data_IF_370697374591
#
_entry.id   IF_370697374591
#
_cell.length_a   1.000
_cell.length_b   1.000
_cell.length_c   1.000
_cell.angle_alpha   90.00
_cell.angle_beta   90.00
_cell.angle_gamma   90.00
#
_symmetry.space_group_name_H-M   'P 1'
#
loop_
_entity.id
_entity.type
_entity.pdbx_description
1 polymer ?
#
# COMPACT_ATOMS: atom_id res chain seq x y z
N UNK A 1 -47.14 31.29 -57.99
CA UNK A 1 -46.40 31.13 -58.77
C UNK A 1 -45.48 30.28 -58.40
N UNK A 2 -45.40 28.93 -58.52
CA UNK A 2 -45.20 28.03 -59.35
C UNK A 2 -43.43 27.59 -59.64
N UNK A 3 -43.79 26.27 -59.43
CA UNK A 3 -42.36 25.46 -59.94
C UNK A 3 -40.90 25.40 -59.74
N UNK A 4 -40.17 24.29 -58.79
CA UNK A 4 -39.76 23.58 -59.53
C UNK A 4 -38.59 23.49 -59.91
N UNK A 5 -37.72 22.73 -59.38
CA UNK A 5 -37.43 21.41 -59.63
C UNK A 5 -35.82 20.83 -59.30
N UNK A 6 -35.64 20.05 -58.66
CA UNK A 6 -35.21 18.68 -58.91
C UNK A 6 -33.60 18.52 -58.93
N UNK A 7 -32.70 17.81 -58.10
CA UNK A 7 -32.08 16.36 -58.52
C UNK A 7 -30.35 16.76 -58.49
N UNK A 8 -29.29 16.34 -57.37
CA UNK A 8 -28.76 15.36 -57.65
C UNK A 8 -27.97 14.53 -56.60
N UNK A 9 -27.74 13.63 -56.89
CA UNK A 9 -27.89 12.15 -55.87
C UNK A 9 -26.36 12.34 -55.51
N UNK A 10 -26.08 12.11 -54.29
CA UNK A 10 -24.97 11.99 -53.14
C UNK A 10 -24.45 10.59 -52.78
N UNK A 11 -23.65 10.08 -52.94
CA UNK A 11 -23.33 8.61 -52.56
C UNK A 11 -23.02 8.84 -51.06
N UNK A 12 -23.73 8.28 -49.99
CA UNK A 12 -23.02 7.80 -48.66
C UNK A 12 -22.90 6.62 -48.56
N UNK A 13 -21.44 5.98 -48.74
CA UNK A 13 -21.03 4.45 -48.82
C UNK A 13 -21.69 4.00 -47.68
N UNK A 14 -21.99 3.21 -47.07
CA UNK A 14 -22.30 2.29 -46.27
C UNK A 14 -21.12 2.25 -45.06
N UNK A 15 -20.80 2.83 -43.79
CA UNK A 15 -19.30 2.51 -43.02
C UNK A 15 -19.75 1.32 -42.35
N UNK A 16 -18.54 0.28 -42.69
CA UNK A 16 -18.82 -0.85 -42.13
C UNK A 16 -18.44 -1.04 -40.51
N UNK A 17 -18.54 -1.87 -39.56
CA UNK A 17 -18.58 -2.11 -38.28
C UNK A 17 -17.07 -2.19 -38.08
N UNK A 18 -16.78 -1.60 -37.43
CA UNK A 18 -15.45 -1.38 -36.74
C UNK A 18 -15.07 -2.63 -35.71
N UNK A 19 -14.01 -3.17 -36.46
CA UNK A 19 -14.32 -4.77 -35.58
C UNK A 19 -13.47 -3.86 -34.07
N UNK A 20 -13.77 -4.59 -32.98
CA UNK A 20 -13.10 -3.54 -31.63
C UNK A 20 -11.91 -3.96 -31.02
N UNK A 21 -10.88 -3.28 -31.57
CA UNK A 21 -9.44 -3.49 -31.13
C UNK A 21 -9.60 -4.33 -29.37
N UNK A 22 -8.74 -5.58 -29.24
CA UNK A 22 -8.54 -6.18 -27.97
C UNK A 22 -8.03 -5.61 -27.12
N UNK A 23 -8.93 -5.16 -25.72
CA UNK A 23 -8.41 -4.58 -24.56
C UNK A 23 -7.07 -5.28 -24.31
N UNK A 24 -6.12 -4.46 -23.78
CA UNK A 24 -4.65 -5.44 -23.14
C UNK A 24 -5.28 -5.41 -22.12
N UNK A 25 -5.54 -6.99 -21.67
CA UNK A 25 -5.43 -7.67 -20.53
C UNK A 25 -4.01 -7.19 -19.56
N UNK A 26 -4.55 -6.37 -17.99
CA UNK A 26 -3.81 -6.73 -16.94
C UNK A 26 -3.52 -7.88 -17.01
N UNK A 27 -1.99 -8.58 -17.05
CA UNK A 27 -1.47 -9.37 -16.29
C UNK A 27 -1.70 -9.71 -14.60
N UNK A 28 -3.15 -9.96 -14.30
CA UNK A 28 -2.72 -10.89 -12.85
C UNK A 28 -1.38 -11.39 -12.85
N UNK A 29 -0.21 -10.78 -12.01
CA UNK A 29 0.78 -11.82 -11.31
C UNK A 29 -0.09 -12.33 -10.33
N UNK A 30 0.33 -13.73 -10.48
CA UNK A 30 0.18 -14.55 -9.34
C UNK A 30 0.59 -14.05 -8.18
N UNK A 31 0.05 -14.30 -7.00
CA UNK A 31 0.52 -13.99 -6.20
C UNK A 31 0.89 -15.65 -5.53
N UNK A 32 2.14 -16.06 -4.88
CA UNK A 32 2.54 -17.79 -4.81
C UNK A 32 2.56 -17.38 -2.95
N UNK A 33 1.73 -17.93 -2.97
CA UNK A 33 1.69 -17.99 -1.27
C UNK A 33 2.39 -19.53 -0.90
N UNK A 34 3.15 -19.58 0.07
CA UNK A 34 3.79 -20.69 0.54
C UNK A 34 2.86 -21.97 1.25
N UNK A 35 2.92 -23.21 0.66
CA UNK A 35 2.14 -24.32 1.36
C UNK A 35 3.08 -24.69 2.30
N UNK A 36 2.74 -25.68 2.76
CA UNK A 36 3.25 -25.86 4.03
C UNK A 36 4.39 -27.10 3.97
N UNK A 37 5.18 -26.72 5.77
CA UNK A 37 6.36 -27.24 6.05
C UNK A 37 6.67 -29.05 4.77
N UNK A 38 7.74 -29.63 4.35
CA UNK A 38 8.18 -30.83 4.38
C UNK A 38 9.25 -30.76 4.56
N UNK A 39 9.65 -32.25 5.27
CA UNK A 39 11.25 -32.23 5.98
C UNK A 39 11.91 -33.05 4.71
N UNK A 40 12.80 -32.02 4.41
CA UNK A 40 13.57 -32.48 3.31
C UNK A 40 14.94 -31.67 3.09
N UNK A 41 15.74 -31.73 3.67
CA UNK A 41 17.07 -30.72 3.95
C UNK A 41 17.93 -31.10 2.91
N UNK A 42 17.64 -30.69 1.66
CA UNK A 42 18.77 -30.79 0.41
C UNK A 42 19.78 -29.16 1.10
N UNK A 43 21.25 -29.32 0.42
CA UNK A 43 22.02 -28.64 1.06
C UNK A 43 21.71 -27.19 0.72
N UNK A 44 21.69 -26.50 1.77
CA UNK A 44 20.78 -24.69 1.49
C UNK A 44 21.88 -23.86 0.20
N UNK A 45 21.68 -23.98 -0.49
CA UNK A 45 22.11 -23.02 -1.63
C UNK A 45 22.50 -21.83 -0.53
N UNK A 46 23.78 -20.86 -0.57
CA UNK A 46 23.99 -19.69 -0.32
C UNK A 46 22.92 -18.74 -0.81
N UNK A 47 22.34 -17.86 0.25
CA UNK A 47 21.12 -17.41 -0.08
C UNK A 47 21.87 -16.13 -0.32
N UNK A 48 21.64 -15.44 -1.66
CA UNK A 48 22.30 -14.23 -1.93
C UNK A 48 21.33 -13.11 -1.10
N UNK A 49 22.79 -12.00 -0.62
CA UNK A 49 22.27 -10.75 -0.28
C UNK A 49 23.15 -9.84 -0.56
N UNK A 50 22.70 -8.22 -0.91
CA UNK A 50 23.35 -7.53 -1.13
C UNK A 50 24.38 -6.98 -0.64
N UNK A 51 25.36 -6.18 -1.02
CA UNK A 51 26.99 -5.99 -0.20
C UNK A 51 26.19 -4.87 0.63
N UNK A 52 27.15 -4.79 1.87
CA UNK A 52 27.15 -3.92 3.08
C UNK A 52 25.77 -4.00 3.35
N UNK A 53 24.99 -4.69 3.32
CA UNK A 53 23.28 -4.29 3.54
C UNK A 53 23.12 -3.95 5.29
N UNK A 54 23.76 -4.89 6.26
CA UNK A 54 23.80 -4.81 7.14
C UNK A 54 24.34 -3.53 8.04
N UNK A 55 25.66 -3.23 7.51
CA UNK A 55 25.89 -1.95 8.16
C UNK A 55 24.73 -0.65 7.39
N UNK A 56 24.15 -0.73 5.90
CA UNK A 56 23.58 0.74 5.43
C UNK A 56 22.27 0.51 6.48
N UNK A 57 21.52 -0.72 6.82
CA UNK A 57 20.55 -1.23 7.63
C UNK A 57 20.78 -0.17 8.86
N UNK A 58 22.30 -0.83 9.86
CA UNK A 58 22.53 -0.22 10.77
C UNK A 58 22.26 1.31 11.22
N UNK A 59 23.11 2.02 10.04
CA UNK A 59 23.52 3.46 9.61
C UNK A 59 21.91 4.40 9.40
N UNK A 60 20.84 3.16 8.97
CA UNK A 60 19.76 3.96 8.31
C UNK A 60 18.75 3.59 10.23
N UNK A 61 19.24 2.85 11.28
CA UNK A 61 18.76 2.94 12.39
C UNK A 61 18.99 4.45 13.30
N UNK A 62 20.44 3.98 13.00
CA UNK A 62 21.11 5.44 13.76
C UNK A 62 20.47 6.49 12.97
N UNK A 63 20.25 6.90 11.81
CA UNK A 63 19.85 7.99 11.38
C UNK A 63 18.29 8.54 11.72
N UNK A 64 17.21 7.06 12.55
CA UNK A 64 15.97 7.22 12.26
C UNK A 64 16.33 6.91 14.30
N UNK A 65 17.10 6.99 14.84
CA UNK A 65 16.99 6.38 16.60
C UNK A 65 16.29 7.63 17.29
N UNK A 66 15.88 9.08 16.87
CA UNK A 66 15.55 9.57 17.72
C UNK A 66 13.68 9.73 17.45
N UNK A 67 13.18 8.57 16.32
CA UNK A 67 11.50 8.67 16.28
C UNK A 67 11.08 9.83 15.76
N UNK A 68 11.32 10.63 15.17
CA UNK A 68 11.12 12.24 14.70
C UNK A 68 10.47 12.52 13.73
N UNK A 69 10.09 11.43 12.62
CA UNK A 69 9.28 11.37 11.05
C UNK A 69 7.77 11.37 11.59
N UNK A 70 6.97 11.96 10.65
CA UNK A 70 5.64 12.05 10.15
C UNK A 70 4.80 10.26 10.82
N UNK A 71 5.39 9.40 10.25
CA UNK A 71 5.13 7.60 11.00
C UNK A 71 5.38 7.47 12.04
N UNK A 72 5.73 7.98 12.88
CA UNK A 72 6.20 7.89 13.84
C UNK A 72 5.01 7.98 15.03
N UNK A 73 4.29 9.10 14.84
CA UNK A 73 3.48 10.17 15.43
C UNK A 73 2.63 9.78 15.02
N UNK A 74 2.08 9.86 13.39
CA UNK A 74 0.96 9.94 12.91
C UNK A 74 0.44 8.60 11.82
N UNK A 75 1.54 7.69 11.70
CA UNK A 75 1.73 6.34 11.14
C UNK A 75 0.55 5.42 11.80
N UNK A 76 -0.10 4.80 10.33
CA UNK A 76 -1.22 4.09 10.65
C UNK A 76 -1.75 3.34 12.53
N UNK A 77 -0.28 2.90 12.69
CA UNK A 77 -0.15 2.41 13.89
C UNK A 77 -0.39 3.02 14.70
N UNK A 78 -0.97 4.07 14.99
CA UNK A 78 -1.16 5.49 16.28
C UNK A 78 -2.74 5.74 15.44
N UNK A 79 -3.54 5.20 14.96
CA UNK A 79 -4.35 5.53 14.28
C UNK A 79 -5.79 4.78 14.59
N UNK A 80 -5.82 3.76 15.83
CA UNK A 80 -6.56 2.99 16.54
C UNK A 80 -6.62 3.13 17.79
N UNK A 81 -7.87 2.74 18.11
CA UNK A 81 -8.30 3.14 20.12
C UNK A 81 -7.33 1.62 20.20
N UNK A 82 -6.79 1.66 21.15
CA UNK A 82 -6.07 0.39 22.00
C UNK A 82 -6.81 -0.09 22.86
N UNK A 83 -7.59 0.89 23.50
CA UNK A 83 -9.16 0.73 24.61
C UNK A 83 -10.65 -0.21 24.00
N UNK A 84 -10.66 -0.03 22.35
CA UNK A 84 -11.30 -0.63 22.16
C UNK A 84 -11.46 -2.10 21.97
N UNK A 85 -12.78 -2.69 21.68
CA UNK A 85 -13.67 -3.90 21.59
C UNK A 85 -12.05 -4.97 20.34
N UNK A 86 -11.62 -5.44 20.40
CA UNK A 86 -10.80 -6.21 19.30
C UNK A 86 -11.14 -6.15 17.99
N UNK A 87 -11.94 -6.22 17.50
CA UNK A 87 -12.86 -6.39 16.25
C UNK A 87 -12.80 -5.01 15.84
N UNK A 88 -12.84 -3.79 16.95
CA UNK A 88 -13.60 -2.13 16.27
C UNK A 88 -11.81 -1.86 15.98
N UNK A 89 -11.13 -2.37 16.97
CA UNK A 89 -9.62 -1.77 16.99
C UNK A 89 -9.21 -2.18 15.40
N UNK A 90 -8.97 -3.85 15.00
CA UNK A 90 -8.86 -4.12 13.71
C UNK A 90 -9.17 -3.22 12.95
N UNK A 91 -11.08 -3.14 12.32
CA UNK A 91 -11.87 -2.06 11.84
C UNK A 91 -10.91 -0.71 11.75
N UNK A 92 -10.71 -0.25 12.49
CA UNK A 92 -10.07 1.12 12.50
C UNK A 92 -8.47 1.18 11.91
N UNK A 93 -7.89 0.10 12.21
CA UNK A 93 -6.54 -0.21 11.48
C UNK A 93 -6.90 -0.52 9.98
N UNK A 94 -7.79 -1.21 10.08
CA UNK A 94 -8.34 -1.50 8.47
C UNK A 94 -8.69 0.21 7.65
N UNK A 95 -9.45 0.73 8.15
CA UNK A 95 -9.88 2.01 7.82
C UNK A 95 -8.92 2.90 7.49
N UNK A 96 -7.88 3.13 8.62
CA UNK A 96 -7.02 4.44 8.62
C UNK A 96 -5.62 3.62 6.95
N UNK A 97 -5.35 2.46 7.18
CA UNK A 97 -5.03 1.81 5.72
C UNK A 97 -5.55 1.99 4.41
N UNK A 98 -7.03 2.03 4.50
CA UNK A 98 -7.16 2.64 3.38
C UNK A 98 -7.32 3.81 2.73
N UNK A 99 -7.60 4.55 4.39
CA UNK A 99 -6.85 6.22 4.10
C UNK A 99 -5.66 6.63 3.71
N UNK A 100 -4.76 5.52 4.05
CA UNK A 100 -3.14 6.53 4.18
C UNK A 100 -3.12 5.71 2.52
N UNK A 101 -3.10 5.71 1.53
CA UNK A 101 -3.37 5.48 0.19
C UNK A 101 -3.50 6.69 -0.36
N UNK A 102 -1.91 7.17 -0.91
CA UNK A 102 -1.52 8.49 -1.66
C UNK A 102 -2.05 9.47 -0.66
N UNK A 103 -1.80 9.27 0.60
CA UNK A 103 -2.36 10.61 1.63
C UNK A 103 -1.39 10.81 2.69
N UNK A 104 -0.78 12.09 3.32
CA UNK A 104 0.14 12.21 4.00
C UNK A 104 -0.29 11.67 5.56
N UNK A 105 0.19 11.32 6.46
CA UNK A 105 0.50 10.54 7.71
C UNK A 105 -0.80 11.53 8.10
N UNK A 106 -0.23 12.87 7.85
CA UNK A 106 -1.16 13.73 8.93
C UNK A 106 -2.15 13.97 8.70
N UNK A 107 -2.67 14.42 7.14
CA UNK A 107 -3.84 14.04 7.12
C UNK A 107 -4.62 12.55 6.97
N UNK A 108 -4.15 11.96 6.83
CA UNK A 108 -4.87 10.06 7.34
C UNK A 108 -5.18 10.36 8.78
N UNK A 109 -4.11 10.54 9.97
CA UNK A 109 -3.95 10.55 11.45
C UNK A 109 -5.54 11.71 11.67
N UNK A 110 -5.53 12.66 11.01
CA UNK A 110 -6.49 13.49 11.23
C UNK A 110 -8.14 13.32 11.03
N UNK A 111 -8.13 12.53 9.71
CA UNK A 111 -9.26 12.16 9.67
C UNK A 111 -9.32 10.81 10.38
N UNK A 112 -8.86 10.16 10.88
CA UNK A 112 -9.44 8.85 11.76
C UNK A 112 -9.18 9.29 13.47
N UNK A 113 -8.96 10.52 13.72
CA UNK A 113 -9.26 11.21 14.53
C UNK A 113 -11.08 11.61 14.89
N UNK A 114 -11.14 12.09 13.74
CA UNK A 114 -12.80 12.47 13.42
C UNK A 114 -13.84 11.97 13.51
N UNK A 115 -13.35 10.68 12.81
CA UNK A 115 -14.12 8.96 12.83
C UNK A 115 -14.16 8.85 14.47
N UNK A 116 -13.19 8.71 14.80
CA UNK A 116 -13.33 7.77 15.87
C UNK A 116 -13.70 9.02 17.09
N UNK A 117 -13.74 10.16 16.89
CA UNK A 117 -14.60 10.91 17.69
C UNK A 117 -16.29 10.72 17.51
N UNK A 118 -16.79 10.06 16.72
CA UNK A 118 -18.26 9.80 16.26
C UNK A 118 -18.60 8.35 15.89
N UNK A 119 -17.14 7.81 17.22
CA UNK A 119 -17.63 6.19 17.76
C UNK A 119 -17.31 5.34 16.12
N UNK A 120 -16.18 5.12 15.64
CA UNK A 120 -15.82 4.38 14.28
C UNK A 120 -15.90 2.94 14.80
N UNK A 121 -16.98 2.25 13.92
CA UNK A 121 -17.63 0.93 14.44
C UNK A 121 -18.09 0.67 12.57
N UNK A 122 -18.29 -0.64 12.25
CA UNK A 122 -19.10 -1.20 11.34
C UNK A 122 -20.64 -1.09 11.20
N UNK A 123 -20.89 -0.71 12.12
CA UNK A 123 -22.72 -0.43 12.23
C UNK A 123 -22.19 0.99 12.19
N UNK A 124 -21.76 1.76 12.22
CA UNK A 124 -22.01 3.40 12.50
C UNK A 124 -21.43 4.16 11.22
N UNK A 125 -20.08 2.75 9.95
CA UNK A 125 -20.11 3.17 8.84
C UNK A 125 -21.13 2.64 8.11
N UNK A 126 -21.84 1.80 8.27
CA UNK A 126 -23.17 2.01 7.14
C UNK A 126 -24.47 2.64 7.62
N UNK A 127 -24.27 3.03 8.74
CA UNK A 127 -25.91 3.83 9.31
C UNK A 127 -25.42 5.33 8.49
N UNK A 128 -24.06 5.88 8.47
CA UNK A 128 -23.58 6.97 7.78
C UNK A 128 -23.73 7.62 6.65
N UNK A 129 -24.78 8.26 5.74
CA UNK A 129 -24.23 8.57 4.47
C UNK A 129 -23.67 9.34 3.71
N UNK A 130 -23.21 8.72 2.56
CA UNK A 130 -21.54 9.57 1.84
C UNK A 130 -21.38 10.57 1.76
N UNK A 131 -21.98 11.36 1.99
CA UNK A 131 -21.54 12.81 2.20
C UNK A 131 -21.40 13.06 3.40
N UNK A 132 -21.79 12.95 4.56
CA UNK A 132 -21.26 13.18 5.74
C UNK A 132 -19.73 11.91 6.16
N UNK A 133 -19.82 10.81 5.77
CA UNK A 133 -18.54 10.10 5.74
C UNK A 133 -17.54 11.08 4.86
N UNK A 134 -17.71 11.90 3.52
CA UNK A 134 -16.87 12.30 2.70
C UNK A 134 -16.30 13.71 3.32
N UNK A 135 -17.80 14.53 3.99
CA UNK A 135 -17.01 15.45 4.85
C UNK A 135 -16.00 15.17 6.13
N UNK A 136 -16.40 14.12 6.75
CA UNK A 136 -15.52 13.58 7.36
C UNK A 136 -14.04 13.21 7.81
N UNK A 137 -13.85 12.63 6.05
CA UNK A 137 -12.80 12.33 5.89
C UNK A 137 -11.75 13.40 4.94
N UNK A 138 -12.55 14.18 4.58
CA UNK A 138 -11.84 15.90 3.56
C UNK A 138 -10.70 15.84 4.87
N UNK A 139 -9.44 16.69 4.03
CA UNK A 139 -9.07 16.62 2.64
C UNK A 139 -8.34 15.44 2.21
N UNK A 140 -8.58 14.23 2.71
CA UNK A 140 -8.14 12.54 2.67
C UNK A 140 -7.88 12.54 0.82
N UNK A 141 -6.87 12.50 0.01
CA UNK A 141 -6.36 11.97 -1.71
C UNK A 141 -7.55 11.14 -1.35
N UNK A 142 -7.99 11.73 -3.21
CA UNK A 142 -9.12 10.49 -3.74
C UNK A 142 -10.64 10.31 -2.76
N UNK A 143 -10.62 11.31 -2.17
CA UNK A 143 -11.83 10.73 -0.54
C UNK A 143 -12.89 10.01 -1.60
N UNK A 144 -13.69 10.59 -2.35
CA UNK A 144 -14.85 10.81 -3.03
C UNK A 144 -15.10 8.58 -3.14
N UNK A 145 -13.66 8.07 -3.85
CA UNK A 145 -13.59 7.09 -4.50
C UNK A 145 -12.96 6.34 -3.21
N UNK A 146 -13.25 7.26 -2.17
CA UNK A 146 -12.62 6.16 -0.70
C UNK A 146 -13.70 5.83 0.22
N UNK A 147 -14.68 6.72 -0.09
CA UNK A 147 -16.05 6.56 0.99
C UNK A 147 -16.71 5.65 -0.16
N UNK A 148 -16.68 4.71 -1.56
CA UNK A 148 -17.34 4.25 -2.09
C UNK A 148 -17.01 2.98 -1.41
N UNK A 149 -15.75 2.71 -1.61
CA UNK A 149 -14.87 1.39 -1.14
C UNK A 149 -14.55 1.26 0.31
N UNK A 150 -14.79 2.37 0.90
CA UNK A 150 -15.01 2.23 2.88
C UNK A 150 -16.47 1.53 3.13
N UNK A 151 -17.51 1.98 1.93
CA UNK A 151 -18.43 1.40 2.42
C UNK A 151 -18.91 0.38 1.97
N UNK A 152 -18.63 -0.23 0.41
CA UNK A 152 -18.53 -1.49 0.25
C UNK A 152 -17.96 -2.54 0.83
N UNK A 153 -16.50 -2.53 1.88
CA UNK A 153 -15.52 -3.10 2.77
C UNK A 153 -16.44 -3.10 3.62
N UNK A 154 -16.96 -2.02 4.35
CA UNK A 154 -18.00 -2.22 5.87
C UNK A 154 -18.97 -3.29 5.23
N UNK A 155 -19.54 -3.17 4.23
CA UNK A 155 -20.37 -4.17 3.81
C UNK A 155 -20.44 -5.53 4.15
N UNK A 156 -19.40 -5.75 3.19
CA UNK A 156 -18.59 -6.95 3.27
C UNK A 156 -18.46 -7.57 4.88
N UNK A 157 -17.77 -6.92 5.35
CA UNK A 157 -17.27 -6.86 6.57
C UNK A 157 -18.48 -7.34 7.50
N UNK A 158 -19.57 -6.69 7.68
CA UNK A 158 -20.90 -6.91 7.97
C UNK A 158 -21.62 -8.33 8.16
N UNK A 159 -21.20 -8.61 6.35
CA UNK A 159 -22.19 -9.81 5.94
C UNK A 159 -21.52 -10.92 6.20
N UNK A 160 -20.51 -11.15 5.95
CA UNK A 160 -19.27 -12.53 5.57
C UNK A 160 -18.36 -12.50 6.95
N UNK A 161 -18.20 -11.61 7.56
CA UNK A 161 -16.95 -11.57 8.73
C UNK A 161 -17.32 -11.64 10.05
N UNK A 162 -18.49 -11.36 10.36
CA UNK A 162 -19.33 -10.97 11.36
C UNK A 162 -19.13 -9.28 12.23
N UNK A 163 -18.78 -8.43 10.98
CA UNK A 163 -18.09 -7.60 11.39
C UNK A 163 -17.05 -7.41 12.01
N UNK A 164 -15.93 -7.95 11.82
CA UNK A 164 -14.37 -8.23 12.16
C UNK A 164 -13.74 -7.83 10.51
N UNK A 165 -12.53 -7.87 10.65
CA UNK A 165 -11.47 -7.82 9.20
C UNK A 165 -11.16 -9.33 9.08
N UNK A 166 -10.79 -9.82 7.52
CA UNK A 166 -10.56 -11.02 7.30
C UNK A 166 -9.21 -11.29 7.81
N UNK A 167 -8.56 -12.84 8.46
CA UNK A 167 -7.41 -13.11 9.51
C UNK A 167 -6.10 -13.17 8.44
N UNK A 168 -6.29 -13.49 7.23
CA UNK A 168 -5.50 -13.69 5.81
C UNK A 168 -5.34 -12.61 4.79
N UNK A 169 -4.06 -12.83 4.43
CA UNK A 169 -3.40 -11.79 3.39
C UNK A 169 -4.46 -11.83 2.14
N UNK A 170 -4.71 -13.39 1.42
CA UNK A 170 -5.85 -13.74 0.22
C UNK A 170 -7.29 -13.18 0.67
N UNK A 171 -7.12 -13.18 1.84
CA UNK A 171 -9.15 -12.79 1.85
C UNK A 171 -9.05 -10.73 2.26
N UNK A 172 -7.83 -10.42 2.65
CA UNK A 172 -7.97 -8.69 2.98
C UNK A 172 -7.79 -8.67 1.66
N UNK A 173 -7.05 -8.84 0.13
CA UNK A 173 -6.68 -7.89 -1.15
C UNK A 173 -7.99 -8.55 -1.81
N UNK A 174 -9.14 -9.53 -1.15
CA UNK A 174 -10.45 -9.49 -1.80
C UNK A 174 -11.33 -8.14 -1.71
N UNK A 175 -10.83 -7.45 -0.44
CA UNK A 175 -11.37 -5.88 -0.08
C UNK A 175 -11.26 -5.36 -0.88
N UNK A 176 -12.81 -4.37 -1.15
CA UNK A 176 -12.50 -3.04 -2.43
C UNK A 176 -11.24 -1.96 -1.73
N UNK A 177 -10.48 -1.94 -3.03
CA UNK A 177 -9.53 -0.97 -2.58
C UNK A 177 -8.45 -1.36 -1.91
N UNK A 178 -8.54 -2.47 -1.47
CA UNK A 178 -7.32 -3.31 -0.10
C UNK A 178 -6.35 -3.77 -1.21
N UNK A 179 -5.35 -3.06 -1.50
CA UNK A 179 -3.73 -4.23 -1.87
C UNK A 179 -2.99 -4.84 -0.97
N UNK A 180 -1.57 -5.44 -1.69
CA UNK A 180 -1.24 -6.59 -0.92
C UNK A 180 -0.27 -5.82 -0.05
N UNK A 181 0.17 -4.71 0.20
CA UNK A 181 0.82 -3.77 1.14
C UNK A 181 0.28 -3.30 2.17
N UNK A 182 -1.36 -3.07 2.43
CA UNK A 182 -2.29 -2.73 2.79
C UNK A 182 -2.84 -3.98 3.99
N UNK A 183 -2.72 -5.47 2.81
CA UNK A 183 -3.23 -6.75 3.85
C UNK A 183 -1.87 -6.83 4.90
N UNK A 184 -0.69 -6.51 4.12
CA UNK A 184 0.35 -7.34 5.04
C UNK A 184 0.37 -6.44 6.27
N UNK A 185 0.67 -4.88 6.00
CA UNK A 185 0.20 -4.48 7.16
C UNK A 185 -0.97 -4.19 7.37
N UNK A 186 -1.98 -5.45 7.56
CA UNK A 186 -3.43 -5.07 8.32
C UNK A 186 -3.02 -6.54 9.48
N UNK A 187 -2.26 -7.84 8.59
CA UNK A 187 -1.53 -8.74 9.70
C UNK A 187 -1.11 -7.96 10.67
N UNK A 188 -0.03 -7.29 10.33
CA UNK A 188 1.17 -6.74 11.16
C UNK A 188 0.62 -6.38 12.44
N UNK A 189 -0.55 -4.77 12.06
CA UNK A 189 -0.54 -4.18 13.21
C UNK A 189 -1.82 -4.41 13.57
N UNK A 190 -2.66 -5.32 13.15
CA UNK A 190 -4.32 -5.61 13.38
C UNK A 190 -4.08 -7.27 14.55
N UNK A 191 -3.35 -7.79 13.62
CA UNK A 191 -3.39 -9.46 14.10
C UNK A 191 -2.11 -9.81 14.77
N UNK A 192 -1.13 -8.99 15.01
CA UNK A 192 0.09 -9.09 15.25
C UNK A 192 1.27 -10.47 14.31
N UNK A 193 0.57 -10.17 13.20
CA UNK A 193 1.07 -11.36 12.24
C UNK A 193 2.13 -11.05 11.44
N UNK A 194 3.74 -11.36 11.58
CA UNK A 194 3.85 -10.77 9.88
C UNK A 194 3.97 -11.71 8.44
N UNK A 195 3.10 -11.90 8.01
CA UNK A 195 2.73 -12.56 6.76
C UNK A 195 3.50 -12.22 5.12
N UNK A 196 4.17 -11.19 6.03
CA UNK A 196 5.12 -10.66 4.58
C UNK A 196 5.56 -9.33 4.72
N UNK A 197 6.66 -8.45 4.12
CA UNK A 197 6.94 -7.43 3.59
C UNK A 197 6.05 -6.16 3.25
N UNK A 198 5.76 -5.41 3.96
CA UNK A 198 4.82 -4.31 3.79
C UNK A 198 5.61 -3.41 2.50
N UNK A 199 5.48 -3.22 1.38
CA UNK A 199 6.50 -2.42 0.44
C UNK A 199 5.25 -1.37 0.24
N UNK A 200 5.51 0.03 0.31
CA UNK A 200 5.21 1.05 -0.25
C UNK A 200 6.48 1.53 -1.56
N UNK A 201 6.02 2.75 -1.83
CA UNK A 201 6.77 3.82 -2.47
C UNK A 201 8.16 4.26 -1.72
N UNK A 202 8.36 3.94 -0.57
CA UNK A 202 9.69 4.34 0.00
C UNK A 202 10.19 3.43 0.11
N UNK A 203 9.77 1.93 1.01
CA UNK A 203 10.40 0.65 0.60
C UNK A 203 10.93 0.09 -0.76
N UNK A 204 9.98 0.19 -1.89
CA UNK A 204 10.11 0.32 -3.01
C UNK A 204 11.47 0.42 -3.68
N UNK A 205 11.30 2.38 -3.38
CA UNK A 205 12.30 2.88 -3.97
C UNK A 205 13.69 3.16 -3.41
N UNK A 206 13.84 3.06 -1.53
CA UNK A 206 15.05 3.00 -1.09
C UNK A 206 15.58 1.47 -1.12
N UNK A 207 15.27 0.37 -1.28
CA UNK A 207 14.95 -0.78 -1.66
C UNK A 207 15.85 -0.73 -2.80
N UNK A 208 15.54 -0.21 -3.63
CA UNK A 208 16.38 0.22 -5.63
C UNK A 208 17.40 0.70 -5.52
N UNK A 209 17.36 1.71 -4.89
CA UNK A 209 18.62 2.53 -4.57
C UNK A 209 19.64 2.61 -4.02
N UNK A 210 19.36 1.46 -2.29
CA UNK A 210 20.74 0.60 -2.02
C UNK A 210 21.01 -0.56 -2.67
N UNK A 211 20.05 -1.23 -3.66
CA UNK A 211 20.35 -2.34 -4.04
C UNK A 211 20.58 -3.55 -3.68
N UNK A 212 19.45 -3.09 -2.85
CA UNK A 212 18.95 -4.03 -1.63
C UNK A 212 17.72 -5.50 -2.82
N UNK A 213 18.15 -5.44 -3.92
CA UNK A 213 17.39 -6.57 -4.73
C UNK A 213 18.71 -6.82 -6.01
N UNK A 214 18.42 -7.77 -6.77
CA UNK A 214 19.00 -8.54 -7.02
C UNK A 214 19.34 -7.95 -8.59
N UNK A 215 17.70 -7.35 -9.71
CA UNK A 215 17.75 -6.95 -10.49
C UNK A 215 16.80 -5.53 -10.37
N UNK A 216 17.02 -4.55 -10.45
CA UNK A 216 16.12 -3.43 -10.74
C UNK A 216 14.65 -3.77 -10.35
N UNK A 217 13.97 -3.55 -9.60
CA UNK A 217 12.25 -3.99 -9.52
C UNK A 217 11.36 -2.59 -10.14
N UNK A 218 10.68 -2.72 -10.68
CA UNK A 218 9.63 -1.80 -11.55
C UNK A 218 8.15 -1.72 -10.63
N UNK A 219 7.96 -2.78 -10.17
CA UNK A 219 6.50 -2.86 -8.90
C UNK A 219 6.89 -3.16 -7.78
N UNK A 220 5.86 -2.46 -6.55
CA UNK A 220 6.33 -2.83 -5.37
C UNK A 220 6.34 -4.38 -5.12
N UNK A 221 5.38 -5.15 -5.66
CA UNK A 221 5.16 -6.67 -5.19
C UNK A 221 6.35 -7.42 -5.73
N UNK A 222 7.40 -7.03 -7.02
CA UNK A 222 8.46 -7.19 -7.45
C UNK A 222 9.44 -7.07 -6.43
N UNK A 223 9.50 -6.12 -5.64
CA UNK A 223 10.56 -5.78 -4.14
C UNK A 223 10.10 -6.53 -3.31
N UNK A 224 8.63 -6.44 -3.16
CA UNK A 224 8.48 -7.65 -1.58
C UNK A 224 9.06 -9.01 -2.07
N UNK A 225 8.71 -9.70 -3.46
CA UNK A 225 9.67 -11.01 -3.38
C UNK A 225 11.04 -11.29 -3.36
N UNK A 226 11.26 -10.17 -3.98
CA UNK A 226 12.81 -9.97 -3.69
C UNK A 226 13.57 -9.67 -2.61
N UNK A 227 12.77 -8.99 -1.92
CA UNK A 227 13.65 -8.82 -0.19
C UNK A 227 13.05 -10.18 0.55
N UNK A 228 11.94 -10.77 0.25
CA UNK A 228 12.02 -12.01 0.86
C UNK A 228 12.30 -13.23 1.35
N UNK A 229 12.98 -13.24 -0.19
CA UNK A 229 14.30 -13.88 -0.72
C UNK A 229 15.42 -14.09 -0.21
N UNK A 230 15.64 -12.71 0.66
CA UNK A 230 17.00 -13.08 1.55
C UNK A 230 17.11 -12.25 2.80
N UNK A 231 16.25 -11.20 3.10
CA UNK A 231 16.09 -10.55 4.38
C UNK A 231 15.62 -11.61 5.39
N UNK A 232 16.55 -11.08 6.40
CA UNK A 232 16.13 -12.28 7.18
C UNK A 232 14.72 -12.10 7.99
N UNK A 233 13.81 -12.85 8.32
CA UNK A 233 12.41 -13.29 8.59
C UNK A 233 12.30 -12.16 9.98
N UNK A 234 12.84 -12.03 10.91
CA UNK A 234 12.93 -11.38 12.49
C UNK A 234 12.97 -9.90 11.84
N UNK A 235 13.57 -9.13 10.81
CA UNK A 235 13.69 -7.81 10.33
C UNK A 235 12.32 -7.10 9.15
N UNK A 236 11.64 -8.24 9.24
CA UNK A 236 10.43 -7.84 8.03
C UNK A 236 9.14 -7.15 8.67
N UNK A 237 9.30 -7.38 10.12
CA UNK A 237 8.20 -6.38 10.75
C UNK A 237 8.86 -5.16 10.72
N UNK A 238 10.17 -4.93 10.85
CA UNK A 238 10.85 -3.28 11.28
C UNK A 238 10.70 -2.61 10.14
N UNK A 239 11.21 -3.13 8.32
CA UNK A 239 11.71 -2.55 7.64
C UNK A 239 10.60 -1.70 6.88
N UNK A 240 9.62 -2.01 7.00
CA UNK A 240 8.76 -0.71 6.29
C UNK A 240 8.56 0.56 6.86
N UNK A 241 7.71 0.48 8.26
CA UNK A 241 8.19 1.66 9.42
C UNK A 241 9.50 2.36 9.11
N UNK A 242 10.73 1.57 9.39
CA UNK A 242 11.96 2.46 9.27
C UNK A 242 11.99 2.79 7.97
N UNK A 243 12.26 2.43 6.70
CA UNK A 243 12.29 2.68 5.36
C UNK A 243 11.90 4.15 5.44
N UNK A 244 10.20 4.31 5.49
CA UNK A 244 9.02 5.02 5.58
C UNK A 244 9.93 6.54 5.66
N UNK A 245 9.98 6.38 7.31
CA UNK A 245 10.57 7.53 8.19
C UNK A 245 12.01 7.92 7.43
N UNK A 246 12.37 7.37 6.98
CA UNK A 246 14.24 7.00 6.59
C UNK A 246 13.97 8.40 4.88
N UNK A 247 12.82 7.75 4.10
CA UNK A 247 12.38 8.09 3.34
C UNK A 247 11.46 9.70 3.29
N UNK A 248 10.88 9.88 3.90
CA UNK A 248 10.33 11.02 4.32
C UNK A 248 11.27 11.78 4.85
N UNK A 249 12.34 11.93 5.56
CA UNK A 249 13.52 12.92 6.04
C UNK A 249 15.02 13.01 4.93
N UNK A 250 15.15 11.71 4.68
CA UNK A 250 16.72 11.66 4.29
C UNK A 250 16.60 11.10 2.69
N UNK A 251 16.30 10.10 2.32
CA UNK A 251 16.00 9.50 0.97
C UNK A 251 14.76 9.93 0.27
N UNK A 252 14.78 11.09 0.30
CA UNK A 252 13.50 11.76 -0.66
C UNK A 252 13.25 11.62 -2.07
N UNK A 253 11.96 11.39 -2.36
CA UNK A 253 12.02 10.97 -3.95
C UNK A 253 12.48 11.61 -4.86
N UNK A 254 12.83 13.14 -4.45
CA UNK A 254 13.31 14.30 -5.72
C UNK A 254 14.22 15.14 -4.71
N UNK A 255 15.66 14.93 -5.25
CA UNK A 255 16.92 15.35 -4.15
C UNK A 255 17.10 15.01 -2.99
N UNK A 256 17.67 13.78 -2.59
CA UNK A 256 17.48 13.22 -1.96
C UNK A 256 18.87 13.74 -0.97
N UNK A 257 18.68 13.92 0.31
CA UNK A 257 19.60 14.62 1.19
C UNK A 257 21.02 13.80 1.18
N UNK A 258 21.92 13.36 0.26
CA UNK A 258 22.70 12.77 -0.05
C UNK A 258 24.30 12.87 0.80
N UNK A 259 24.10 14.37 1.11
CA UNK A 259 25.47 15.18 1.71
C UNK A 259 25.34 14.77 3.16
N UNK A 260 24.07 14.58 3.42
CA UNK A 260 23.68 14.05 5.15
C UNK A 260 23.80 12.39 5.80
N UNK A 261 23.67 11.97 4.56
CA UNK A 261 22.83 9.98 4.50
C UNK A 261 24.43 10.02 5.20
N UNK A 262 24.05 9.11 6.26
CA UNK A 262 25.59 8.23 6.80
C UNK A 262 25.89 6.95 5.80
N UNK A 263 25.06 6.50 4.95
CA UNK A 263 25.26 5.50 3.92
C UNK A 263 26.15 6.14 2.32
N UNK A 264 26.18 7.82 2.77
CA UNK A 264 26.74 7.88 1.36
C UNK A 264 28.25 7.53 0.53
N UNK A 265 28.83 7.21 1.41
CA UNK A 265 30.08 6.53 0.83
C UNK A 265 29.63 5.09 0.44
N UNK A 266 28.86 4.33 0.91
CA UNK A 266 28.36 2.74 0.59
C UNK A 266 26.76 2.56 0.38
N UNK A 267 26.09 3.79 -0.26
CA UNK A 267 25.32 3.87 -1.02
C UNK A 267 25.32 3.81 -2.66
N UNK A 268 24.79 2.96 -3.34
CA UNK A 268 25.67 2.83 -4.94
C UNK A 268 24.64 4.08 -5.57
N UNK A 269 23.27 4.11 -5.18
CA UNK A 269 22.92 5.82 -5.94
C UNK A 269 23.84 7.09 -5.63
N UNK A 270 24.35 7.45 -4.56
CA UNK A 270 24.89 8.14 -3.99
C UNK A 270 26.14 8.80 -4.57
N UNK A 271 26.94 7.99 -5.34
CA UNK A 271 27.72 7.41 -6.27
C UNK A 271 27.51 7.88 -7.67
N UNK A 272 26.37 8.20 -8.30
CA UNK A 272 25.95 8.44 -9.54
C UNK A 272 25.36 10.02 -9.74
N UNK A 273 25.41 10.88 -8.42
CA UNK A 273 24.96 12.26 -8.02
C UNK A 273 26.15 12.69 -8.22
#
# INVERSE_FOLDING_TARGET
>A
AWNLSASRAGSQIQGTPGIPRPSRRRKSLAIAYEAGQGDGAEPRRARWEPRDWREQLERIRQMRRSRDAPVDEMGVHKCYDSGAPPEVMRYQVLLALMLSSQTKDQVTSAAMLRLRRRGLTVDSVLQMDDETLGQIIYPVGFWRNKVKYIKQTTAILKQKYGGDIPSTVEELVQLPGVGPKMAHLAMHIAWDSVAGIAVDTHVHRISNRLQWVKKETKYPEETRVALEEWLPRDLWREINWLLVGFGQQTCLPVNPRCSQCLNQDICPAAKRL
#
